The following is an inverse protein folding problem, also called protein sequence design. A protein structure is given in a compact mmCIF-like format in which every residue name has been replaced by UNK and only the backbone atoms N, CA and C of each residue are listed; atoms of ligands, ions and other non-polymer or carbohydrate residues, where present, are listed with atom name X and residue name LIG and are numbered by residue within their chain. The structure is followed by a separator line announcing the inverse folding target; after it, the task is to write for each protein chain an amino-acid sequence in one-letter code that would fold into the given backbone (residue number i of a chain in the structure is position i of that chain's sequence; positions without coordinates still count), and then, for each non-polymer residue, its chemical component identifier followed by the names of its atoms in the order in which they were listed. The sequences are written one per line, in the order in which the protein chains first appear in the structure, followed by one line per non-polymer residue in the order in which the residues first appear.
data_IF_995373441563
#
_entry.id   IF_995373441563
#
_cell.length_a   1.000
_cell.length_b   1.000
_cell.length_c   1.000
_cell.angle_alpha   90.00
_cell.angle_beta   90.00
_cell.angle_gamma   90.00
#
_symmetry.space_group_name_H-M   'P 1'
#
loop_
_entity.id
_entity.type
_entity.pdbx_description
1 polymer ?
#
# COMPACT_ATOMS: atom_id res chain seq x y z
N UNK A 1 5.84 -10.80 54.97
CA UNK A 1 4.25 -10.80 54.45
C UNK A 1 4.95 -10.06 53.23
N UNK A 2 4.23 -10.93 52.43
CA UNK A 2 4.55 -10.66 50.52
C UNK A 2 3.14 -9.51 50.48
N UNK A 3 3.63 -8.16 50.13
CA UNK A 3 2.59 -7.13 49.42
C UNK A 3 2.42 -7.63 48.31
N UNK A 4 1.09 -8.34 47.61
CA UNK A 4 0.51 -8.54 46.32
C UNK A 4 0.23 -7.14 46.15
N UNK A 5 1.40 -6.53 45.12
CA UNK A 5 1.49 -5.56 44.40
C UNK A 5 1.01 -5.56 42.64
N UNK A 6 -1.01 -6.23 43.12
CA UNK A 6 -1.61 -6.52 41.94
C UNK A 6 -1.45 -5.22 41.20
N UNK A 7 -0.96 -5.21 39.82
CA UNK A 7 -1.64 -4.06 39.13
C UNK A 7 -3.17 -3.40 39.42
N UNK A 8 -2.37 -2.41 40.19
CA UNK A 8 -3.85 -1.35 40.36
C UNK A 8 -4.53 -0.86 39.50
N UNK A 9 -6.33 -1.23 39.69
CA UNK A 9 -7.14 -1.32 39.05
C UNK A 9 -7.16 -0.07 38.26
N UNK A 10 -6.53 1.28 38.16
CA UNK A 10 -6.06 2.58 37.91
C UNK A 10 -5.04 2.06 36.61
N UNK A 11 -3.60 1.49 37.09
CA UNK A 11 -3.05 0.74 36.41
C UNK A 11 -3.53 -0.59 35.11
N UNK A 12 -4.62 -0.83 35.84
CA UNK A 12 -5.04 -1.78 34.12
C UNK A 12 -5.86 -0.58 33.21
N UNK A 13 -5.97 0.05 33.24
CA UNK A 13 -7.27 1.21 33.04
C UNK A 13 -6.67 1.96 32.19
N UNK A 14 -5.13 2.17 32.73
CA UNK A 14 -4.05 3.00 32.10
C UNK A 14 -3.29 2.35 30.52
N UNK A 15 -2.85 1.13 30.87
CA UNK A 15 -2.81 -0.49 29.85
C UNK A 15 -3.85 -0.40 28.78
N UNK A 16 -5.19 -0.63 29.52
CA UNK A 16 -6.54 -0.62 28.61
C UNK A 16 -6.80 0.25 27.41
N UNK A 17 -6.35 1.67 27.94
CA UNK A 17 -6.60 2.46 26.82
C UNK A 17 -4.93 2.49 26.25
N UNK A 18 -4.09 2.28 26.26
CA UNK A 18 -3.20 2.46 25.26
C UNK A 18 -3.18 1.00 24.20
N UNK A 19 -3.76 0.23 24.81
CA UNK A 19 -3.91 -1.65 23.91
C UNK A 19 -4.80 -0.74 23.05
N UNK A 20 -6.28 0.06 23.86
CA UNK A 20 -7.28 0.41 22.69
C UNK A 20 -6.61 0.91 21.62
N UNK A 21 -5.76 2.24 21.98
CA UNK A 21 -4.91 3.31 21.00
C UNK A 21 -4.16 3.20 20.40
N UNK A 22 -3.45 1.68 20.00
CA UNK A 22 -3.00 0.67 19.34
C UNK A 22 -3.76 -0.38 18.69
N UNK A 23 -4.93 -1.17 19.39
CA UNK A 23 -5.93 -1.57 18.20
C UNK A 23 -6.50 -0.71 17.35
N UNK A 24 -6.95 0.52 17.53
CA UNK A 24 -7.80 1.00 16.54
C UNK A 24 -6.57 1.97 15.43
N UNK A 25 -5.86 2.30 15.90
CA UNK A 25 -4.39 2.26 14.75
C UNK A 25 -3.86 1.27 13.70
N UNK A 26 -4.48 -0.13 14.43
CA UNK A 26 -3.81 -1.15 13.72
C UNK A 26 -4.91 -1.23 12.24
N UNK A 27 -6.28 -1.44 13.40
CA UNK A 27 -7.27 -1.47 12.31
C UNK A 27 -7.60 -0.46 11.06
N UNK A 28 -6.92 0.62 11.02
CA UNK A 28 -6.71 2.14 10.17
C UNK A 28 -5.59 1.61 9.38
N UNK A 29 -5.11 1.21 9.36
CA UNK A 29 -3.33 1.28 8.95
C UNK A 29 -3.52 -0.37 7.76
N UNK A 30 -4.30 -1.11 8.41
CA UNK A 30 -4.54 -2.28 7.34
C UNK A 30 -5.01 -2.11 5.95
N UNK A 31 -6.16 -1.24 6.06
CA UNK A 31 -6.49 -0.96 4.66
C UNK A 31 -5.80 -0.37 3.39
N UNK A 32 -4.82 0.39 4.05
CA UNK A 32 -3.69 1.31 3.49
C UNK A 32 -2.75 0.38 3.31
N UNK A 33 -2.52 -0.87 4.01
CA UNK A 33 -1.70 -2.09 3.19
C UNK A 33 -2.01 -2.74 2.08
N UNK A 34 -3.38 -3.10 2.11
CA UNK A 34 -4.42 -3.92 1.49
C UNK A 34 -4.04 -3.19 -0.07
N UNK A 35 -4.48 -2.37 -0.05
CA UNK A 35 -4.62 -0.95 -1.14
C UNK A 35 -3.16 -1.33 -1.70
N UNK A 36 -1.94 -1.07 -1.10
CA UNK A 36 -0.70 -1.02 -1.85
C UNK A 36 -0.26 -2.38 -1.97
N UNK A 37 -0.97 -3.57 -1.42
CA UNK A 37 -0.78 -4.52 -2.25
C UNK A 37 -1.47 -5.34 -3.54
N UNK A 38 -2.73 -4.43 -3.26
CA UNK A 38 -3.52 -4.53 -4.65
C UNK A 38 -2.98 -3.95 -5.54
N UNK A 39 -2.11 -2.26 -5.34
CA UNK A 39 -1.63 -1.65 -6.40
C UNK A 39 -0.49 -2.68 -7.02
N UNK A 40 0.46 -3.02 -5.83
CA UNK A 40 1.64 -4.16 -6.46
C UNK A 40 0.95 -5.32 -6.92
N UNK A 41 0.30 -5.68 -6.70
CA UNK A 41 0.14 -6.81 -7.41
C UNK A 41 -0.77 -6.86 -9.21
N UNK A 42 -1.90 -5.27 -9.30
CA UNK A 42 -2.38 -4.82 -10.36
C UNK A 42 -1.07 -4.37 -11.18
N UNK A 43 -0.44 -3.48 -11.07
CA UNK A 43 1.32 -3.24 -11.57
C UNK A 43 1.87 -4.55 -12.29
N UNK A 44 2.18 -5.41 -11.30
CA UNK A 44 2.90 -6.65 -12.12
C UNK A 44 1.52 -7.55 -12.64
N UNK A 45 0.67 -6.93 -12.97
CA UNK A 45 0.24 -8.11 -13.90
C UNK A 45 -0.10 -6.96 -14.88
N UNK A 46 -0.52 -5.66 -15.15
CA UNK A 46 -0.39 -5.30 -16.52
C UNK A 46 1.10 -4.62 -17.01
N UNK A 47 2.33 -5.42 -16.10
CA UNK A 47 3.66 -5.43 -16.67
C UNK A 47 3.60 -6.37 -17.30
N UNK A 48 2.73 -7.76 -17.14
CA UNK A 48 3.49 -8.36 -18.20
C UNK A 48 2.29 -8.91 -19.21
N UNK A 49 1.39 -8.38 -19.01
CA UNK A 49 0.05 -8.13 -20.29
C UNK A 49 0.51 -6.98 -21.23
N UNK A 50 0.82 -6.15 -20.99
CA UNK A 50 1.42 -5.04 -21.30
C UNK A 50 2.75 -4.76 -22.52
N UNK A 51 3.44 -5.99 -22.52
CA UNK A 51 4.34 -6.01 -23.44
C UNK A 51 4.32 -5.72 -24.35
N UNK A 52 5.02 -4.75 -24.84
CA UNK A 52 5.09 -4.88 -26.62
C UNK A 52 3.83 -3.75 -26.51
N UNK A 53 2.63 -3.40 -26.07
CA UNK A 53 1.79 -2.48 -25.77
C UNK A 53 2.24 -0.87 -25.64
N UNK A 54 1.72 0.10 -26.04
CA UNK A 54 1.72 1.64 -26.21
C UNK A 54 1.61 2.14 -24.71
N UNK A 55 2.48 2.42 -23.84
CA UNK A 55 2.56 3.15 -22.64
C UNK A 55 0.68 3.71 -22.37
N UNK A 56 -0.12 4.37 -23.28
CA UNK A 56 -1.20 4.50 -23.04
C UNK A 56 -2.23 3.82 -23.33
N UNK A 57 -2.17 2.65 -23.82
CA UNK A 57 -2.86 1.29 -23.55
C UNK A 57 -2.23 0.41 -22.30
N UNK A 58 -1.64 0.69 -21.33
CA UNK A 58 -1.22 -0.03 -20.07
C UNK A 58 -1.32 0.78 -18.87
N UNK A 59 -2.09 2.57 -19.30
CA UNK A 59 -2.28 2.93 -18.36
C UNK A 59 -3.99 2.75 -18.09
N UNK A 60 -4.83 2.54 -19.34
CA UNK A 60 -6.07 2.28 -19.65
C UNK A 60 -6.26 0.96 -19.17
N UNK A 61 -5.40 0.22 -18.84
CA UNK A 61 -5.42 -1.25 -18.63
C UNK A 61 -5.77 -1.13 -16.99
N UNK A 62 -4.50 -0.06 -16.55
CA UNK A 62 -4.35 0.09 -15.31
C UNK A 62 -5.36 0.85 -14.60
N UNK A 63 -6.39 2.00 -15.06
CA UNK A 63 -7.21 2.50 -14.76
C UNK A 63 -8.44 1.68 -14.30
N UNK A 64 -8.58 0.70 -15.16
CA UNK A 64 -9.71 -0.72 -15.27
C UNK A 64 -9.66 -1.43 -14.04
N UNK A 65 -8.03 -1.51 -13.70
CA UNK A 65 -8.16 -2.56 -12.53
C UNK A 65 -8.27 -1.57 -11.08
N UNK A 66 -7.77 0.17 -11.29
CA UNK A 66 -7.71 0.15 -10.55
C UNK A 66 -9.20 0.33 -9.58
N UNK A 67 -9.85 0.60 -10.53
CA UNK A 67 -11.66 0.66 -10.19
C UNK A 67 -11.97 -0.28 -10.24
N UNK A 68 -11.53 -1.79 -10.48
CA UNK A 68 -11.91 -3.13 -9.48
C UNK A 68 -11.42 -3.65 -8.21
N UNK A 69 -10.22 -2.51 -8.11
CA UNK A 69 -8.98 -3.05 -6.46
C UNK A 69 -9.31 -1.76 -6.03
N UNK A 70 -10.08 -1.29 -5.82
CA UNK A 70 -10.55 -0.24 -5.11
C UNK A 70 -9.36 0.74 -4.90
N UNK A 71 -8.52 1.03 -5.87
CA UNK A 71 -7.43 1.58 -5.48
C UNK A 71 -7.64 3.24 -5.68
N UNK A 72 -7.22 4.07 -4.60
CA UNK A 72 -8.31 5.75 -4.86
C UNK A 72 -6.69 6.93 -4.86
N UNK A 73 -5.54 5.48 -3.95
CA UNK A 73 -4.10 6.45 -3.85
C UNK A 73 -3.26 6.75 -4.88
N UNK A 74 -3.50 6.15 -5.91
CA UNK A 74 -3.09 6.18 -7.29
C UNK A 74 -3.38 6.07 -8.45
N UNK A 75 -3.25 7.23 -9.71
CA UNK A 75 -4.21 7.63 -10.71
C UNK A 75 -3.23 6.69 -11.74
N UNK A 76 -3.73 6.61 -12.90
CA UNK A 76 -2.45 6.12 -14.18
C UNK A 76 -1.90 7.11 -14.57
N UNK A 77 -1.87 8.01 -14.55
CA UNK A 77 -0.99 9.57 -14.56
C UNK A 77 0.06 9.12 -13.98
N UNK A 78 0.08 8.59 -13.02
CA UNK A 78 1.50 8.99 -11.86
C UNK A 78 1.85 7.97 -12.09
N UNK A 79 1.73 6.69 -12.87
CA UNK A 79 2.40 5.76 -13.42
C UNK A 79 3.70 5.87 -14.50
N UNK A 80 5.23 5.70 -14.24
CA UNK A 80 6.39 5.71 -14.88
C UNK A 80 6.26 4.79 -15.38
N UNK A 81 6.05 4.56 -16.79
CA UNK A 81 6.34 3.49 -17.68
C UNK A 81 7.56 3.61 -18.91
N UNK A 82 8.46 3.06 -18.39
CA UNK A 82 9.94 2.81 -19.53
C UNK A 82 9.72 1.34 -20.15
N UNK A 83 10.31 1.32 -21.56
CA UNK A 83 10.37 0.38 -22.23
C UNK A 83 11.89 0.14 -22.47
N UNK A 84 12.62 -0.39 -21.97
CA UNK A 84 14.19 0.13 -22.52
C UNK A 84 14.62 -1.71 -23.23
N UNK A 85 15.04 -1.94 -23.87
CA UNK A 85 15.06 -3.66 -24.28
C UNK A 85 14.67 -4.64 -24.65
N UNK A 86 13.16 -4.17 -25.14
CA UNK A 86 12.16 -4.74 -24.84
C UNK A 86 11.20 -5.40 -23.50
N UNK A 87 11.78 -4.85 -22.24
CA UNK A 87 11.49 -5.12 -20.87
C UNK A 87 10.83 -3.75 -20.70
N UNK A 88 9.16 -4.03 -20.22
CA UNK A 88 8.72 -2.64 -19.49
C UNK A 88 8.74 -2.67 -17.95
N UNK A 89 8.97 -1.23 -17.79
CA UNK A 89 9.24 -1.21 -16.45
C UNK A 89 8.16 -0.33 -16.06
N UNK A 90 7.64 -0.53 -14.66
CA UNK A 90 6.41 0.15 -14.04
C UNK A 90 7.11 0.43 -13.01
N UNK A 91 6.48 1.67 -12.56
CA UNK A 91 7.24 2.36 -10.96
C UNK A 91 5.81 3.81 -10.79
N UNK A 92 5.67 3.18 -9.54
CA UNK A 92 4.98 4.71 -9.07
C UNK A 92 5.07 4.90 -7.54
N UNK A 93 5.42 6.01 -7.33
CA UNK A 93 5.69 6.28 -5.45
C UNK A 93 4.55 7.87 -5.30
N UNK A 94 4.06 7.21 -3.83
CA UNK A 94 2.77 7.64 -4.03
C UNK A 94 2.57 7.76 -2.29
N UNK A 95 1.77 9.08 -1.50
CA UNK A 95 1.62 9.18 -0.14
C UNK A 95 0.24 8.70 0.29
N UNK A 96 0.34 8.13 1.06
CA UNK A 96 -1.03 7.58 1.77
C UNK A 96 -1.70 8.08 3.12
N UNK A 97 -1.84 9.07 3.22
CA UNK A 97 -2.26 9.97 5.12
C UNK A 97 -3.87 8.82 5.41
N UNK A 98 -3.44 8.23 6.47
CA UNK A 98 -4.51 7.49 7.43
C UNK A 98 -4.79 8.18 8.63
N UNK A 99 -6.09 9.16 8.75
CA UNK A 99 -6.72 9.97 10.45
C UNK A 99 -7.13 8.89 11.09
N UNK A 100 -5.93 8.81 12.50
CA UNK A 100 -6.31 8.37 13.03
C UNK A 100 -7.53 8.43 14.46
N UNK A 101 -7.40 10.26 14.94
CA UNK A 101 -8.15 10.62 16.28
C UNK A 101 -7.99 11.94 16.20
N UNK A 102 -8.92 12.78 15.96
CA UNK A 102 -9.33 14.24 15.84
C UNK A 102 -8.19 14.88 14.93
N UNK A 103 -7.00 15.35 15.22
CA UNK A 103 -6.26 16.44 14.17
C UNK A 103 -5.04 15.44 13.83
N UNK A 104 -5.14 14.57 14.46
CA UNK A 104 -4.19 13.33 14.38
C UNK A 104 -3.98 12.20 13.29
N UNK A 105 -2.90 12.31 12.22
CA UNK A 105 -2.49 11.57 10.89
C UNK A 105 -1.47 10.31 11.08
N UNK A 106 -1.58 9.64 10.13
CA UNK A 106 -0.35 8.88 9.79
C UNK A 106 -0.05 9.04 8.39
N UNK A 107 1.35 9.26 8.17
CA UNK A 107 1.68 9.61 6.68
C UNK A 107 2.43 8.02 6.35
N UNK A 108 1.82 7.63 5.24
CA UNK A 108 2.76 6.27 4.95
C UNK A 108 3.41 6.56 3.11
N UNK A 109 4.80 6.79 2.79
CA UNK A 109 5.04 6.94 2.07
C UNK A 109 5.71 4.95 1.24
N UNK A 110 4.74 5.26 -0.32
CA UNK A 110 4.87 3.90 -0.71
C UNK A 110 5.69 4.15 -2.15
N UNK A 111 6.37 3.10 -2.52
CA UNK A 111 7.58 2.77 -3.74
C UNK A 111 7.46 1.43 -4.36
N UNK A 112 6.60 1.66 -5.54
CA UNK A 112 6.57 0.47 -5.86
C UNK A 112 7.55 0.46 -7.57
N UNK A 113 7.80 -0.72 -7.61
CA UNK A 113 8.75 -0.58 -8.83
C UNK A 113 8.64 -2.77 -9.42
N UNK A 114 7.97 -2.60 -10.51
CA UNK A 114 7.65 -4.24 -11.12
C UNK A 114 8.54 -3.85 -12.62
N UNK A 115 9.07 -4.92 -13.09
CA UNK A 115 9.50 -5.06 -14.58
C UNK A 115 8.57 -5.86 -15.22
N UNK A 116 8.51 -6.11 -16.63
CA UNK A 116 7.77 -7.26 -17.35
C UNK A 116 8.33 -9.07 -17.25
N UNK A 117 9.41 -8.75 -16.67
CA UNK A 117 10.51 -9.93 -16.57
C UNK A 117 10.14 -10.02 -18.10
N UNK A 118 11.78 -9.60 -18.71
CA UNK A 118 12.55 -10.82 -19.10
C UNK A 118 12.75 -11.41 -18.11
N UNK A 119 12.85 -12.80 -18.51
CA UNK A 119 13.56 -14.04 -18.50
C UNK A 119 14.89 -13.77 -18.29
N UNK A 120 15.60 -13.36 -16.99
CA UNK A 120 17.19 -13.27 -17.21
C UNK A 120 17.75 -15.00 -17.58
N UNK A 121 17.90 -15.41 -19.06
CA UNK A 121 18.39 -16.75 -19.41
C UNK A 121 19.62 -16.33 -18.37
N UNK A 122 20.38 -17.62 -18.20
CA UNK A 122 20.64 -18.90 -19.15
C UNK A 122 19.60 -19.82 -19.17
#
# INVERSE_FOLDING_TARGET
MRKQQGLSFFGFIIVAVFVAAVAVTFFKVIPAYVEYFNIKKTIKTIAKEGAGQPPAEVRKSFSRHAQIDDIESVQATDLQIQQTGGVMNVSVSYQRTVPLVANISLLFNFDIYENSGAQVGP
#
